data_IF_072309175641
#
_entry.id   IF_072309175641
#
_cell.length_a   1.000
_cell.length_b   1.000
_cell.length_c   1.000
_cell.angle_alpha   90.00
_cell.angle_beta   90.00
_cell.angle_gamma   90.00
#
_symmetry.space_group_name_H-M   'P 1'
#
loop_
_entity.id
_entity.type
_entity.pdbx_description
1 polymer ?
#
# COMPACT_ATOMS: atom_id res chain seq x y z
N UNK A 1 -69.97 23.36 -14.40
CA UNK A 1 -68.47 23.28 -15.18
C UNK A 1 -67.80 23.53 -13.70
N UNK A 2 -66.85 22.89 -13.45
CA UNK A 2 -65.74 22.46 -12.42
C UNK A 2 -64.71 23.28 -13.17
N UNK A 3 -64.12 23.93 -12.04
CA UNK A 3 -62.75 25.32 -12.31
C UNK A 3 -61.42 24.19 -11.82
N UNK A 4 -60.82 23.48 -12.05
CA UNK A 4 -59.80 22.73 -12.08
C UNK A 4 -58.64 24.19 -11.52
N UNK A 5 -57.90 23.48 -10.19
CA UNK A 5 -56.88 24.43 -9.37
C UNK A 5 -55.47 24.14 -10.52
N UNK A 6 -54.67 24.81 -10.76
CA UNK A 6 -53.56 24.53 -10.71
C UNK A 6 -52.44 25.25 -10.07
N UNK A 7 -51.94 24.61 -9.18
CA UNK A 7 -50.79 25.21 -8.34
C UNK A 7 -49.43 24.81 -8.77
N UNK A 8 -48.56 26.04 -9.11
CA UNK A 8 -47.74 26.20 -9.66
C UNK A 8 -46.48 26.18 -8.63
N UNK A 9 -46.02 24.95 -8.28
CA UNK A 9 -44.24 24.44 -7.73
C UNK A 9 -43.25 25.07 -8.69
N UNK A 10 -42.62 26.34 -7.50
CA UNK A 10 -41.77 27.12 -8.12
C UNK A 10 -40.36 25.93 -7.38
N UNK A 11 -39.97 25.19 -7.93
CA UNK A 11 -38.48 25.01 -7.62
C UNK A 11 -37.72 25.67 -7.90
N UNK A 12 -37.27 26.29 -6.33
CA UNK A 12 -35.81 26.89 -6.57
C UNK A 12 -34.75 25.85 -6.91
N UNK A 13 -33.73 25.92 -7.33
CA UNK A 13 -32.60 25.10 -7.66
C UNK A 13 -31.55 26.18 -7.11
N UNK A 14 -31.18 25.67 -5.98
CA UNK A 14 -29.82 26.36 -5.31
C UNK A 14 -28.30 25.62 -6.36
N UNK A 15 -27.92 26.74 -6.45
CA UNK A 15 -27.10 25.86 -7.46
C UNK A 15 -25.77 25.88 -6.46
N UNK A 16 -25.50 24.35 -6.51
CA UNK A 16 -24.45 23.76 -5.38
C UNK A 16 -23.36 24.30 -6.21
N UNK A 17 -22.45 24.80 -5.60
CA UNK A 17 -21.35 25.43 -6.61
C UNK A 17 -20.63 23.91 -6.30
N UNK A 18 -20.44 23.01 -6.93
CA UNK A 18 -19.41 22.11 -6.99
C UNK A 18 -17.66 22.58 -7.25
N UNK A 19 -16.51 22.74 -6.62
CA UNK A 19 -16.15 23.53 -6.40
C UNK A 19 -14.89 22.54 -7.09
N UNK A 20 -14.75 22.24 -8.44
CA UNK A 20 -13.73 21.75 -9.18
C UNK A 20 -12.26 22.29 -8.45
N UNK A 21 -11.60 21.29 -8.47
CA UNK A 21 -10.13 21.40 -7.34
C UNK A 21 -9.29 22.25 -8.92
N UNK A 22 -8.43 23.12 -8.49
CA UNK A 22 -7.75 23.93 -9.54
C UNK A 22 -6.56 22.74 -9.65
N UNK A 23 -7.00 22.27 -11.61
CA UNK A 23 -5.96 21.45 -11.81
C UNK A 23 -4.41 21.91 -11.97
N UNK A 24 -4.29 23.35 -11.59
CA UNK A 24 -2.80 23.65 -12.04
C UNK A 24 -2.16 24.23 -10.51
N UNK A 25 -2.74 23.71 -9.10
CA UNK A 25 -2.25 23.63 -8.14
C UNK A 25 -1.85 22.09 -7.24
N UNK A 26 -0.79 22.23 -6.41
CA UNK A 26 -0.19 21.28 -5.70
C UNK A 26 -1.80 21.15 -4.80
N UNK A 27 -2.39 19.67 -4.82
CA UNK A 27 -3.08 19.01 -3.60
C UNK A 27 -3.21 19.29 -2.76
N UNK A 28 -1.33 19.53 -2.36
CA UNK A 28 -1.26 20.22 -0.67
C UNK A 28 -2.00 21.43 -0.17
N UNK A 29 -2.31 22.10 -1.31
CA UNK A 29 -2.29 23.52 -1.32
C UNK A 29 -3.74 23.66 -0.94
N UNK A 30 -4.84 22.39 -1.26
CA UNK A 30 -6.08 22.47 -0.92
C UNK A 30 -7.05 21.07 -0.36
N UNK A 31 -6.08 21.05 0.72
CA UNK A 31 -6.13 19.12 1.22
C UNK A 31 -7.69 19.10 1.91
N UNK A 32 -8.57 18.75 1.49
CA UNK A 32 -9.77 18.60 2.57
C UNK A 32 -9.78 18.05 4.47
N UNK A 33 -9.82 18.82 4.95
CA UNK A 33 -9.98 18.64 6.01
C UNK A 33 -10.22 17.65 6.99
N UNK A 34 -10.85 16.44 6.33
CA UNK A 34 -10.50 14.71 6.47
C UNK A 34 -9.40 14.03 6.12
N UNK A 35 -7.53 15.12 5.77
CA UNK A 35 -6.74 15.19 5.47
C UNK A 35 -5.55 15.44 6.11
N UNK A 36 -4.57 15.03 6.67
CA UNK A 36 -3.63 16.05 7.30
C UNK A 36 -2.35 15.18 6.79
N UNK A 37 -1.41 15.97 6.33
CA UNK A 37 0.00 15.78 6.14
C UNK A 37 0.58 15.66 7.54
N UNK A 38 1.13 14.59 8.15
CA UNK A 38 2.21 14.26 9.11
C UNK A 38 3.63 14.39 8.59
N UNK A 39 4.03 14.28 7.60
CA UNK A 39 5.79 14.56 7.38
C UNK A 39 5.94 15.23 6.04
N UNK A 40 7.11 16.05 6.04
CA UNK A 40 7.00 16.89 4.88
C UNK A 40 8.25 15.78 3.49
N UNK A 41 8.79 14.68 4.18
CA UNK A 41 9.43 13.67 3.55
C UNK A 41 9.04 12.09 4.05
N UNK A 42 9.63 11.01 3.48
CA UNK A 42 9.53 9.96 4.17
C UNK A 42 8.30 9.01 2.80
N UNK A 43 8.54 7.79 2.74
CA UNK A 43 7.94 6.99 2.17
C UNK A 43 7.30 5.35 2.77
N UNK A 44 6.09 4.94 2.02
CA UNK A 44 5.78 3.48 2.17
C UNK A 44 5.56 3.23 3.61
N UNK A 45 4.47 3.61 4.10
CA UNK A 45 3.76 3.77 5.71
C UNK A 45 3.72 2.83 6.31
N UNK A 46 3.58 2.75 7.46
CA UNK A 46 3.01 1.54 8.11
C UNK A 46 2.70 1.37 9.66
N UNK A 47 1.37 1.12 9.84
CA UNK A 47 0.92 1.72 11.20
C UNK A 47 1.02 0.43 12.07
N UNK A 48 1.32 1.44 13.48
CA UNK A 48 1.50 0.52 14.96
C UNK A 48 0.26 -0.26 15.30
N UNK A 49 0.15 -1.07 15.96
CA UNK A 49 -0.99 -2.09 16.16
C UNK A 49 -2.13 -1.42 16.95
N UNK A 50 -1.22 -0.47 17.76
CA UNK A 50 -2.40 0.43 18.70
C UNK A 50 -2.83 1.95 18.07
N UNK A 51 -2.49 2.15 16.72
CA UNK A 51 -2.77 3.43 15.87
C UNK A 51 -1.77 4.67 16.01
N UNK A 52 -1.16 4.59 16.83
CA UNK A 52 -0.54 6.07 17.82
C UNK A 52 0.07 6.34 16.96
N UNK A 53 1.31 5.40 16.44
CA UNK A 53 2.46 5.75 15.45
C UNK A 53 2.44 5.31 13.57
N UNK A 54 2.82 6.12 13.03
CA UNK A 54 3.64 5.32 11.57
C UNK A 54 5.10 5.06 11.77
N UNK A 55 5.29 4.11 11.02
CA UNK A 55 6.54 3.57 10.66
C UNK A 55 6.59 3.54 9.01
N UNK A 56 8.28 4.80 8.78
CA UNK A 56 8.10 4.88 7.09
C UNK A 56 9.72 5.14 7.33
N UNK A 57 10.17 4.99 5.68
CA UNK A 57 11.32 5.27 5.25
C UNK A 57 11.56 6.80 4.77
N UNK A 58 12.88 6.97 5.11
CA UNK A 58 13.23 8.68 4.49
C UNK A 58 12.88 8.32 2.92
N UNK A 59 13.56 7.91 2.37
CA UNK A 59 13.34 7.44 1.01
C UNK A 59 13.97 5.89 0.60
N UNK A 60 13.72 5.34 -0.68
CA UNK A 60 14.23 4.67 -0.67
C UNK A 60 15.77 3.87 -0.91
N UNK A 61 16.35 3.46 0.36
CA UNK A 61 17.64 3.21 0.59
C UNK A 61 18.31 4.39 1.23
N UNK A 62 17.02 4.25 2.20
CA UNK A 62 17.19 5.48 3.28
C UNK A 62 16.93 4.72 4.84
N UNK A 63 16.96 5.38 6.12
CA UNK A 63 16.97 5.15 7.34
C UNK A 63 15.17 5.37 7.33
N UNK A 64 14.98 4.38 8.47
CA UNK A 64 13.52 3.86 9.26
C UNK A 64 13.36 4.78 10.35
N UNK A 65 12.66 5.68 10.16
CA UNK A 65 11.58 6.53 11.32
C UNK A 65 10.09 6.30 11.94
N UNK A 66 9.96 6.57 12.91
CA UNK A 66 8.82 6.48 13.84
C UNK A 66 8.26 7.74 13.89
N UNK A 67 6.76 8.24 13.88
CA UNK A 67 6.06 9.35 14.09
C UNK A 67 4.91 8.82 14.88
N UNK A 68 5.03 9.84 16.10
CA UNK A 68 4.39 9.60 16.86
C UNK A 68 2.87 10.80 16.60
N UNK A 69 1.65 9.93 16.64
CA UNK A 69 0.82 11.09 15.63
C UNK A 69 0.24 12.59 16.38
N UNK A 70 0.08 12.26 17.82
CA UNK A 70 -0.45 13.27 19.00
C UNK A 70 0.66 14.50 18.61
N UNK A 71 1.82 14.10 19.09
CA UNK A 71 2.91 14.82 19.21
C UNK A 71 3.52 15.47 17.93
N UNK A 72 3.44 14.58 16.86
CA UNK A 72 4.22 14.82 15.74
C UNK A 72 6.10 14.43 15.54
N UNK A 73 6.39 13.93 16.97
CA UNK A 73 7.66 13.71 17.24
C UNK A 73 7.60 12.48 16.33
N UNK A 74 9.33 12.83 15.73
CA UNK A 74 9.83 11.74 14.73
C UNK A 74 11.13 11.37 15.76
N UNK A 75 10.96 9.72 15.77
CA UNK A 75 12.49 9.06 16.02
C UNK A 75 13.28 7.94 15.34
N UNK A 76 13.99 8.47 14.97
CA UNK A 76 14.79 7.25 13.93
C UNK A 76 14.90 5.99 14.75
N UNK A 77 14.49 5.01 13.95
CA UNK A 77 14.51 3.63 14.55
C UNK A 77 16.06 2.61 14.18
N UNK A 78 17.09 3.28 13.30
CA UNK A 78 18.15 2.80 12.39
C UNK A 78 19.09 3.49 13.18
N UNK A 79 19.27 4.46 13.18
CA UNK A 79 20.55 5.49 13.15
C UNK A 79 21.64 4.84 14.68
N UNK A 80 20.87 4.05 15.18
CA UNK A 80 22.26 2.98 16.19
C UNK A 80 22.69 2.29 15.56
N UNK A 81 23.06 1.89 14.28
CA UNK A 81 24.04 1.22 13.97
C UNK A 81 24.21 2.02 12.17
N UNK A 82 25.38 1.38 11.68
CA UNK A 82 25.33 1.12 10.21
C UNK A 82 24.75 0.59 9.43
N UNK A 83 24.57 1.04 7.94
CA UNK A 83 23.58 0.54 7.54
C UNK A 83 23.57 0.92 6.21
N UNK A 84 23.35 0.10 4.99
CA UNK A 84 23.14 0.39 3.12
C UNK A 84 21.91 0.95 2.97
N UNK A 85 20.67 1.18 3.76
CA UNK A 85 19.88 1.42 3.97
C UNK A 85 18.39 0.22 3.52
N UNK A 86 17.44 1.00 3.37
CA UNK A 86 16.48 -0.20 3.73
C UNK A 86 15.39 0.15 2.54
N UNK A 87 14.20 -0.51 1.86
CA UNK A 87 13.49 -0.52 0.87
C UNK A 87 11.85 -0.56 1.64
N UNK A 88 11.93 -1.11 2.53
CA UNK A 88 10.62 -1.11 3.34
C UNK A 88 10.57 -1.44 4.81
N UNK A 89 9.62 -1.06 5.77
CA UNK A 89 9.90 -1.75 6.90
C UNK A 89 8.45 -1.59 7.12
N UNK A 90 8.21 -2.69 8.55
CA UNK A 90 6.69 -3.28 8.60
C UNK A 90 6.78 -3.28 9.77
N UNK A 91 5.71 -2.97 11.11
CA UNK A 91 5.61 -3.97 12.05
C UNK A 91 5.16 -5.32 11.99
N UNK A 92 5.94 -6.34 12.74
CA UNK A 92 5.89 -7.70 13.27
C UNK A 92 4.72 -7.71 14.52
N UNK A 93 4.29 -8.64 14.52
CA UNK A 93 2.83 -8.75 15.40
C UNK A 93 3.30 -8.83 16.99
N UNK A 94 4.23 -9.09 17.38
CA UNK A 94 5.14 -8.62 18.58
C UNK A 94 5.72 -7.23 18.74
N UNK A 95 5.21 -6.58 17.68
CA UNK A 95 5.86 -4.85 17.61
C UNK A 95 7.32 -4.73 17.72
N UNK A 96 8.19 -6.04 17.06
CA UNK A 96 9.63 -5.62 16.58
C UNK A 96 9.29 -5.25 15.15
N UNK A 97 10.59 -4.84 14.12
CA UNK A 97 9.85 -4.55 12.76
C UNK A 97 10.88 -5.32 11.67
N UNK A 98 10.26 -5.86 10.71
CA UNK A 98 10.80 -6.68 9.63
C UNK A 98 10.87 -5.41 8.08
N UNK A 99 12.35 -5.80 7.86
CA UNK A 99 13.19 -4.72 7.58
C UNK A 99 13.28 -5.52 5.67
N UNK A 100 13.01 -5.18 5.13
CA UNK A 100 13.48 -5.16 3.71
C UNK A 100 14.83 -4.53 3.49
N UNK A 101 15.78 -4.80 2.84
CA UNK A 101 17.43 -4.21 2.49
C UNK A 101 18.28 -4.74 1.91
N UNK A 102 18.87 -4.27 1.23
CA UNK A 102 20.14 -4.96 0.83
C UNK A 102 21.10 -5.02 1.53
N UNK A 103 22.38 -5.92 1.71
CA UNK A 103 23.42 -5.87 2.45
C UNK A 103 24.64 -4.83 2.10
N UNK A 104 24.66 -4.93 0.90
CA UNK A 104 25.78 -3.69 0.05
C UNK A 104 24.53 -2.76 -1.05
N UNK A 105 25.59 -1.44 -0.66
CA UNK A 105 24.72 -0.55 -1.93
C UNK A 105 26.01 0.24 -2.41
N UNK A 106 25.54 0.40 -3.64
CA UNK A 106 26.32 0.82 -4.94
C UNK A 106 25.58 1.97 -5.31
N UNK A 107 25.80 3.19 -4.90
CA UNK A 107 25.87 4.26 -5.03
C UNK A 107 25.54 4.70 -6.82
N UNK A 108 26.76 4.22 -7.43
CA UNK A 108 26.64 4.32 -8.81
C UNK A 108 25.39 3.55 -9.54
N UNK A 109 25.16 2.38 -8.82
CA UNK A 109 23.97 1.70 -9.55
C UNK A 109 22.43 1.32 -8.25
N UNK A 110 21.87 1.85 -7.73
CA UNK A 110 21.34 2.29 -6.81
C UNK A 110 20.15 1.01 -6.61
N UNK A 111 19.41 0.80 -7.97
CA UNK A 111 18.59 0.03 -8.04
C UNK A 111 18.77 -1.67 -7.76
N UNK A 112 20.33 -1.72 -8.19
CA UNK A 112 20.79 -3.23 -7.71
C UNK A 112 20.08 -3.28 -6.31
N UNK A 113 20.17 -2.79 -5.38
CA UNK A 113 20.18 -2.97 -3.69
C UNK A 113 18.37 -3.01 -3.50
N UNK A 114 17.38 -2.79 -4.66
CA UNK A 114 16.21 -3.08 -4.57
C UNK A 114 15.54 -4.48 -5.26
N UNK A 115 17.02 -4.90 -6.19
CA UNK A 115 16.64 -6.21 -6.80
C UNK A 115 16.59 -7.59 -6.10
N UNK A 116 15.67 -8.22 -5.91
CA UNK A 116 14.95 -9.51 -5.39
C UNK A 116 16.23 -10.66 -5.23
N UNK A 117 17.67 -9.96 -5.68
CA UNK A 117 18.71 -11.04 -6.08
C UNK A 117 19.83 -10.19 -4.83
N UNK A 118 19.47 -9.10 -4.35
CA UNK A 118 20.44 -8.54 -3.07
C UNK A 118 19.55 -7.84 -2.35
N UNK A 119 17.99 -7.13 -2.33
CA UNK A 119 17.23 -7.52 -0.82
C UNK A 119 16.93 -8.60 -0.13
N UNK A 120 17.04 -8.36 1.33
CA UNK A 120 17.27 -9.70 1.90
C UNK A 120 16.35 -8.93 3.23
N UNK A 121 15.25 -9.96 3.80
CA UNK A 121 14.59 -9.90 5.05
C UNK A 121 15.58 -9.99 6.27
N UNK A 122 15.29 -8.90 7.33
CA UNK A 122 16.29 -8.83 9.00
C UNK A 122 14.82 -8.21 9.87
N UNK A 123 15.09 -8.90 11.10
CA UNK A 123 14.59 -8.27 12.26
C UNK A 123 15.37 -7.34 13.08
N UNK A 124 14.31 -6.20 13.25
CA UNK A 124 14.81 -5.13 14.18
C UNK A 124 14.16 -5.02 15.66
N UNK A 125 14.97 -5.68 16.07
CA UNK A 125 13.73 -5.52 17.38
C UNK A 125 13.24 -4.00 17.97
N UNK A 126 12.43 -4.21 18.51
CA UNK A 126 11.67 -2.68 18.92
C UNK A 126 12.49 -2.02 20.26
N UNK A 127 13.37 -2.41 21.05
CA UNK A 127 13.99 -2.39 22.02
C UNK A 127 15.36 -1.63 21.46
N UNK A 128 15.52 -1.75 19.91
CA UNK A 128 16.48 -0.53 19.37
C UNK A 128 18.28 -1.17 20.10
N UNK A 129 18.16 -1.95 20.67
CA UNK A 129 19.66 -1.68 21.67
C UNK A 129 20.80 -2.83 20.07
N UNK A 130 20.12 -3.08 19.19
CA UNK A 130 21.46 -3.96 18.76
C UNK A 130 20.82 -4.15 17.17
N UNK A 131 21.79 -4.13 16.19
CA UNK A 131 21.31 -4.28 14.88
C UNK A 131 20.77 -5.29 14.64
N UNK A 132 19.84 -5.28 13.13
CA UNK A 132 18.94 -6.02 13.09
C UNK A 132 19.19 -7.38 12.82
N UNK A 133 18.84 -8.64 12.62
CA UNK A 133 19.26 -10.06 12.50
C UNK A 133 19.08 -10.14 11.01
N UNK A 134 19.77 -10.89 10.02
CA UNK A 134 19.09 -11.88 8.62
C UNK A 134 18.72 -12.78 9.17
N UNK A 135 17.06 -13.06 8.29
CA UNK A 135 16.54 -14.17 8.16
C UNK A 135 17.03 -15.31 7.13
N UNK A 136 17.88 -14.51 6.57
CA UNK A 136 18.70 -15.49 5.32
C UNK A 136 17.92 -15.65 3.97
N UNK A 137 16.64 -14.95 4.23
CA UNK A 137 15.99 -15.30 2.65
C UNK A 137 16.46 -13.88 2.08
N UNK A 138 15.71 -13.98 0.87
CA UNK A 138 15.37 -12.44 0.17
C UNK A 138 14.21 -11.82 -0.67
N UNK A 139 13.90 -10.88 -0.73
CA UNK A 139 12.69 -10.31 -0.89
C UNK A 139 12.50 -9.15 -2.36
N UNK A 140 11.95 -9.54 -3.22
CA UNK A 140 11.45 -7.96 -4.04
C UNK A 140 10.73 -6.87 -3.20
N UNK A 141 11.23 -6.18 -2.23
CA UNK A 141 10.37 -5.31 -1.35
C UNK A 141 9.45 -5.46 -0.94
N UNK A 142 8.23 -5.94 -1.21
CA UNK A 142 7.07 -5.73 -0.50
C UNK A 142 7.10 -6.97 0.25
N UNK A 143 7.41 -7.58 1.54
CA UNK A 143 6.72 -8.35 1.96
C UNK A 143 5.06 -8.79 2.61
N UNK A 144 4.90 -9.62 2.90
CA UNK A 144 3.24 -9.31 3.36
C UNK A 144 3.65 -9.60 5.00
N UNK A 145 3.20 -9.22 6.21
CA UNK A 145 3.13 -9.47 7.56
C UNK A 145 1.86 -10.02 8.20
N UNK A 146 1.88 -10.81 9.21
CA UNK A 146 0.37 -11.39 9.78
C UNK A 146 1.00 -10.03 10.62
N UNK A 147 -0.61 -9.71 11.10
CA UNK A 147 -1.05 -8.75 11.96
C UNK A 147 -1.06 -9.44 13.25
N UNK A 148 -1.49 -11.26 13.00
CA UNK A 148 -1.52 -11.57 14.79
C UNK A 148 -0.74 -12.66 15.22
N UNK A 149 0.22 -13.28 14.19
CA UNK A 149 1.14 -14.48 14.16
C UNK A 149 2.77 -13.99 13.68
N UNK A 150 3.49 -14.62 14.05
CA UNK A 150 4.54 -14.13 13.35
C UNK A 150 4.77 -14.66 11.89
N UNK A 151 3.45 -14.78 11.42
CA UNK A 151 3.79 -15.38 9.75
C UNK A 151 4.09 -13.98 8.89
N UNK A 152 5.10 -14.35 7.80
CA UNK A 152 5.20 -13.35 7.02
C UNK A 152 5.61 -14.68 5.53
N UNK A 153 4.77 -13.61 4.46
CA UNK A 153 4.94 -14.10 3.01
C UNK A 153 5.77 -13.26 2.25
N UNK A 154 6.21 -13.50 1.29
CA UNK A 154 7.18 -12.77 -0.16
C UNK A 154 7.10 -13.15 -1.32
N UNK A 155 7.64 -12.10 -2.19
CA UNK A 155 7.75 -12.90 -3.35
C UNK A 155 9.42 -12.77 -3.60
N UNK A 156 9.31 -14.26 -4.51
CA UNK A 156 10.96 -14.18 -4.87
C UNK A 156 11.31 -14.45 -6.29
N UNK A 157 11.36 -13.64 -7.20
CA UNK A 157 11.52 -14.15 -8.67
C UNK A 157 9.81 -14.50 -9.03
N UNK A 158 9.87 -15.46 -9.58
CA UNK A 158 8.03 -15.83 -9.83
C UNK A 158 7.65 -16.39 -8.90
N UNK A 159 7.71 -17.06 -7.50
CA UNK A 159 6.95 -17.94 -6.70
C UNK A 159 7.19 -17.12 -5.61
N UNK A 160 5.81 -17.04 -4.77
CA UNK A 160 5.70 -16.48 -3.58
C UNK A 160 5.81 -17.73 -2.42
N UNK A 161 6.44 -17.31 -1.21
CA UNK A 161 6.88 -17.76 -0.09
C UNK A 161 5.96 -17.64 1.33
N UNK A 162 6.02 -18.23 2.00
CA UNK A 162 5.44 -18.79 3.34
C UNK A 162 6.25 -18.65 4.15
N UNK A 163 6.39 -17.97 5.32
CA UNK A 163 7.33 -18.86 6.89
C UNK A 163 7.15 -18.08 8.39
N UNK A 164 7.73 -18.25 8.72
CA UNK A 164 7.47 -17.94 10.51
C UNK A 164 8.24 -17.16 10.65
N UNK A 165 8.51 -16.32 11.60
CA UNK A 165 9.42 -15.73 12.81
C UNK A 165 9.93 -16.53 14.08
N UNK A 166 10.83 -17.35 14.12
CA UNK A 166 10.92 -17.82 15.72
C UNK A 166 12.23 -17.26 16.18
N UNK A 167 11.30 -16.96 17.93
CA UNK A 167 12.42 -16.65 18.57
C UNK A 167 13.02 -17.47 19.66
N UNK A 168 12.37 -18.88 19.88
CA UNK A 168 12.89 -19.61 20.62
C UNK A 168 14.78 -19.52 20.63
N UNK A 169 15.08 -18.94 19.95
CA UNK A 169 16.79 -18.92 20.29
C UNK A 169 17.43 -17.70 20.73
N UNK A 170 18.51 -17.36 20.28
CA UNK A 170 19.13 -16.37 20.15
C UNK A 170 19.19 -14.79 20.25
N UNK A 171 18.53 -14.97 18.81
CA UNK A 171 18.69 -14.28 17.32
C UNK A 171 17.20 -14.96 16.86
N UNK A 172 16.49 -13.60 16.32
CA UNK A 172 15.10 -14.53 15.70
C UNK A 172 15.86 -14.82 14.47
N UNK A 173 14.53 -15.86 14.15
CA UNK A 173 15.08 -16.59 12.48
C UNK A 173 13.94 -17.28 11.79
N UNK A 174 13.80 -17.65 10.48
CA UNK A 174 13.01 -18.02 9.96
C UNK A 174 12.77 -19.67 10.25
N UNK A 175 12.01 -19.75 9.61
CA UNK A 175 11.45 -21.60 10.46
C UNK A 175 9.86 -21.80 9.24
N UNK A 176 9.25 -22.92 9.73
CA UNK A 176 8.33 -23.74 8.68
C UNK A 176 8.22 -23.13 7.13
N UNK A 177 9.27 -22.59 6.50
CA UNK A 177 9.28 -21.84 5.32
C UNK A 177 8.93 -22.91 4.17
N UNK A 178 7.95 -22.35 3.26
CA UNK A 178 7.85 -22.95 1.81
C UNK A 178 7.42 -22.39 0.43
N UNK A 179 7.24 -22.85 -0.66
CA UNK A 179 6.89 -22.34 -1.71
C UNK A 179 4.95 -22.08 -1.65
N UNK A 180 4.66 -20.75 -1.77
CA UNK A 180 2.71 -21.53 -1.62
C UNK A 180 2.55 -21.92 -2.71
N UNK A 181 3.03 -20.69 -4.14
CA UNK A 181 2.75 -20.88 -5.12
C UNK A 181 3.65 -20.42 -6.07
N UNK A 182 3.67 -20.66 -7.95
CA UNK A 182 4.16 -19.50 -8.87
C UNK A 182 3.58 -18.96 -9.36
N UNK A 183 3.74 -18.22 -10.45
CA UNK A 183 3.51 -17.46 -11.70
C UNK A 183 2.17 -18.15 -12.32
N UNK A 184 3.17 -19.50 -12.67
CA UNK A 184 2.35 -20.19 -13.53
C UNK A 184 1.17 -21.40 -12.85
N UNK A 185 0.55 -20.85 -11.99
CA UNK A 185 -0.43 -21.33 -10.91
C UNK A 185 -1.42 -20.24 -11.40
N UNK A 186 -0.65 -19.32 -11.51
CA UNK A 186 -2.44 -18.36 -11.67
C UNK A 186 -3.06 -18.67 -12.87
N UNK A 187 -4.19 -18.60 -12.71
CA UNK A 187 -5.67 -18.55 -13.55
C UNK A 187 -5.33 -17.25 -14.92
N UNK A 188 -5.91 -17.07 -15.86
CA UNK A 188 -5.79 -16.63 -17.31
C UNK A 188 -6.44 -15.30 -16.72
N UNK A 189 -6.07 -14.13 -17.08
CA UNK A 189 -4.93 -13.62 -17.72
C UNK A 189 -3.47 -13.70 -16.74
N UNK A 190 -3.31 -13.88 -15.53
CA UNK A 190 -2.75 -13.43 -14.75
C UNK A 190 -1.54 -14.51 -14.81
N UNK A 191 -1.75 -15.62 -15.74
CA UNK A 191 -0.87 -16.74 -15.71
C UNK A 191 0.78 -15.99 -16.42
N UNK A 192 1.04 -16.29 -15.30
CA UNK A 192 2.74 -16.30 -15.91
C UNK A 192 3.53 -14.34 -15.24
N UNK A 193 2.68 -14.10 -15.39
CA UNK A 193 3.02 -12.56 -14.46
C UNK A 193 3.98 -12.04 -13.14
N UNK A 194 4.30 -11.58 -13.33
CA UNK A 194 5.00 -10.81 -12.16
C UNK A 194 4.08 -10.73 -10.69
N UNK A 195 5.27 -11.62 -9.71
CA UNK A 195 4.08 -11.28 -8.43
C UNK A 195 4.97 -10.62 -7.70
N UNK A 196 4.03 -9.77 -6.90
CA UNK A 196 4.35 -8.82 -4.99
C UNK A 196 3.77 -9.24 -3.93
N UNK A 197 3.74 -9.38 -2.60
CA UNK A 197 2.77 -9.87 -1.77
C UNK A 197 2.80 -8.61 -1.10
N UNK A 198 0.80 -8.63 -0.38
CA UNK A 198 0.78 -7.52 0.11
C UNK A 198 0.23 -7.25 1.82
N UNK A 199 -0.80 -8.39 2.30
CA UNK A 199 -1.38 -8.85 2.99
C UNK A 199 -2.05 -9.96 3.42
N UNK A 200 -2.10 -10.44 3.96
CA UNK A 200 -2.79 -11.56 5.17
C UNK A 200 -4.23 -11.12 5.00
N UNK A 201 -5.49 -11.99 4.86
CA UNK A 201 -6.14 -11.87 5.22
C UNK A 201 -6.86 -11.66 6.80
N UNK A 202 -7.24 -10.90 7.52
CA UNK A 202 -7.00 -9.97 9.22
C UNK A 202 -8.14 -11.02 9.89
N UNK A 203 -8.94 -11.95 9.40
CA UNK A 203 -9.94 -12.13 9.91
C UNK A 203 -9.93 -13.96 10.82
N UNK A 204 -8.41 -14.65 9.57
CA UNK A 204 -8.31 -15.54 9.92
C UNK A 204 -6.56 -16.04 9.38
N UNK A 205 -6.56 -15.45 8.75
CA UNK A 205 -5.11 -15.11 8.21
C UNK A 205 -4.89 -16.18 6.57
N UNK A 206 -5.82 -17.64 6.73
CA UNK A 206 -6.40 -18.06 5.55
C UNK A 206 -6.02 -17.93 4.22
N UNK A 207 -5.94 -16.53 3.61
CA UNK A 207 -6.17 -15.83 2.50
C UNK A 207 -4.90 -14.88 2.63
N UNK A 208 -4.15 -14.97 1.41
CA UNK A 208 -2.91 -14.01 1.13
C UNK A 208 -3.45 -13.43 -0.26
N UNK A 209 -3.40 -12.09 0.26
CA UNK A 209 -3.68 -10.91 -0.94
C UNK A 209 -2.25 -10.68 -1.89
N UNK A 210 -2.21 -10.65 -3.02
CA UNK A 210 -1.06 -9.66 -3.58
C UNK A 210 -1.51 -9.61 -4.96
N UNK A 211 -0.86 -9.17 -5.71
CA UNK A 211 -1.22 -8.65 -6.79
C UNK A 211 -0.13 -9.31 -8.18
N UNK A 212 -0.63 -9.38 -9.25
CA UNK A 212 0.38 -9.84 -10.35
C UNK A 212 0.07 -8.53 -11.67
N UNK A 213 1.34 -8.26 -12.12
CA UNK A 213 1.64 -7.93 -12.72
C UNK A 213 2.12 -7.80 -14.38
N UNK A 214 2.14 -7.63 -14.97
CA UNK A 214 2.14 -8.06 -17.09
C UNK A 214 1.11 -8.19 -17.72
N UNK A 215 1.51 -8.40 -19.20
CA UNK A 215 0.07 -8.25 -20.08
C UNK A 215 0.82 -7.97 -21.49
N UNK A 216 0.03 -8.45 -22.33
CA UNK A 216 0.04 -7.90 -23.92
C UNK A 216 -0.36 -6.64 -25.10
N UNK A 217 -0.99 -5.82 -23.67
CA UNK A 217 -1.23 -4.56 -23.94
C UNK A 217 -0.77 -3.15 -22.62
N UNK A 218 0.70 -3.12 -22.47
CA UNK A 218 0.93 -1.82 -21.43
C UNK A 218 0.76 -2.97 -19.84
N UNK A 219 1.43 -2.19 -18.86
CA UNK A 219 1.70 -3.06 -17.93
C UNK A 219 -0.16 -2.93 -17.14
N UNK A 220 -0.46 -4.18 -17.53
CA UNK A 220 -1.46 -4.25 -16.51
C UNK A 220 -1.40 -4.79 -14.94
N UNK A 221 -2.25 -4.83 -14.23
CA UNK A 221 -1.98 -5.87 -13.16
C UNK A 221 -3.69 -5.82 -12.00
N UNK A 222 -3.39 -6.93 -11.99
CA UNK A 222 -4.79 -7.94 -11.23
C UNK A 222 -4.36 -8.00 -9.70
N UNK A 223 -5.55 -7.38 -9.10
CA UNK A 223 -5.48 -8.20 -7.46
C UNK A 223 -5.94 -9.64 -7.08
N UNK A 224 -5.55 -10.37 -6.32
CA UNK A 224 -5.58 -11.82 -6.55
C UNK A 224 -5.53 -11.97 -5.06
N UNK A 225 -6.53 -12.98 -4.60
CA UNK A 225 -6.77 -13.34 -3.16
C UNK A 225 -5.62 -15.10 -3.50
N UNK A 226 -5.09 -15.98 -2.62
CA UNK A 226 -4.93 -17.35 -2.89
C UNK A 226 -5.51 -17.86 -0.96
N UNK A 227 -6.26 -18.47 -1.52
CA UNK A 227 -6.81 -19.32 -0.06
C UNK A 227 -6.27 -20.34 0.10
N UNK A 228 -5.35 -20.39 1.31
CA UNK A 228 -4.27 -21.39 1.60
C UNK A 228 -4.99 -22.77 2.00
N UNK A 229 -6.05 -22.95 2.77
CA UNK A 229 -6.54 -24.20 2.49
C UNK A 229 -7.21 -24.61 1.78
N UNK A 230 -8.11 -23.73 0.68
CA UNK A 230 -8.32 -24.85 -0.38
C UNK A 230 -7.64 -24.67 -1.52
N UNK A 231 -6.68 -23.81 -1.47
CA UNK A 231 -5.79 -23.87 -2.58
C UNK A 231 -6.25 -23.43 -3.83
N UNK A 232 -6.76 -22.48 -3.61
CA UNK A 232 -7.90 -21.92 -4.59
C UNK A 232 -7.38 -20.26 -4.82
N UNK A 233 -7.19 -19.55 -6.16
CA UNK A 233 -7.37 -17.93 -6.84
C UNK A 233 -8.30 -17.97 -6.67
N UNK A 234 -8.70 -16.29 -6.06
CA UNK A 234 -9.68 -15.45 -7.02
C UNK A 234 -9.33 -14.07 -7.38
N UNK A 235 -9.98 -13.78 -8.54
CA UNK A 235 -8.89 -12.64 -9.12
C UNK A 235 -10.56 -11.49 -8.44
N UNK A 236 -10.01 -10.19 -7.59
CA UNK A 236 -10.99 -9.16 -7.10
C UNK A 236 -11.42 -8.15 -7.84
N UNK A 237 -9.99 -7.99 -8.54
CA UNK A 237 -10.16 -6.90 -9.68
C UNK A 237 -10.85 -6.81 -10.50
N UNK A 238 -10.63 -8.06 -11.64
CA UNK A 238 -10.86 -7.91 -13.15
C UNK A 238 -10.71 -7.32 -14.02
N UNK A 239 -9.52 -6.43 -13.69
CA UNK A 239 -9.67 -5.47 -14.70
C UNK A 239 -9.57 -5.57 -15.85
N UNK A 240 -9.76 -4.77 -16.63
CA UNK A 240 -9.81 -5.05 -18.03
C UNK A 240 -8.65 -4.25 -18.69
N UNK A 241 -8.30 -2.87 -18.21
CA UNK A 241 -7.44 -1.97 -19.25
C UNK A 241 -6.74 -1.24 -18.21
N UNK A 242 -6.97 -1.26 -16.63
CA UNK A 242 -6.25 -0.60 -15.99
C UNK A 242 -5.02 -1.24 -15.21
N UNK A 243 -4.43 -0.55 -14.57
CA UNK A 243 -3.42 -1.23 -13.21
C UNK A 243 -3.69 -0.92 -11.87
N UNK A 244 -3.99 -2.33 -11.15
CA UNK A 244 -4.38 -2.08 -10.34
C UNK A 244 -3.14 -3.21 -9.32
N UNK A 245 -3.07 -1.91 -8.08
CA UNK A 245 -1.90 -2.64 -7.68
C UNK A 245 -2.40 -2.61 -6.11
N UNK A 246 -1.86 -3.75 -5.44
CA UNK A 246 -2.86 -4.18 -4.16
C UNK A 246 -1.96 -3.95 -3.14
N UNK A 247 -2.45 -2.92 -1.92
CA UNK A 247 -1.74 -1.78 -0.98
C UNK A 247 -2.26 -2.38 0.44
N UNK A 248 -3.39 -2.31 0.77
CA UNK A 248 -3.72 -1.80 2.40
C UNK A 248 -4.97 -2.65 2.30
N UNK A 249 -5.14 -3.80 3.49
CA UNK A 249 -6.80 -4.02 3.64
C UNK A 249 -6.82 -3.80 4.46
N UNK A 250 -8.51 -3.34 4.66
CA UNK A 250 -9.03 -3.36 5.80
C UNK A 250 -9.29 -4.40 6.64
N UNK A 251 -9.74 -3.92 8.24
CA UNK A 251 -10.00 -5.16 9.37
C UNK A 251 -11.06 -5.76 9.21
N UNK A 252 -11.70 -5.49 8.48
CA UNK A 252 -13.40 -6.28 8.01
C UNK A 252 -12.64 -7.20 7.15
N UNK A 253 -11.75 -7.20 6.55
CA UNK A 253 -11.42 -8.31 5.45
C UNK A 253 -12.05 -8.12 4.37
N UNK A 254 -13.40 -6.96 3.57
CA UNK A 254 -14.54 -6.79 3.04
C UNK A 254 -13.52 -5.74 1.72
N UNK A 255 -12.63 -5.26 2.13
CA UNK A 255 -12.51 -4.66 0.83
C UNK A 255 -10.52 -4.23 1.12
N UNK A 256 -9.88 -3.62 0.34
CA UNK A 256 -8.65 -3.21 -0.14
C UNK A 256 -8.37 -1.79 -0.27
N UNK A 257 -7.57 -1.55 -0.22
CA UNK A 257 -7.14 -0.16 -1.28
C UNK A 257 -5.94 -0.95 -1.92
N UNK A 258 -6.24 -0.25 -3.18
CA UNK A 258 -5.39 -0.28 -4.72
C UNK A 258 -4.85 0.91 -4.79
N UNK A 259 -3.63 0.32 -5.39
CA UNK A 259 -2.70 1.92 -6.74
C UNK A 259 -3.35 1.71 -7.89
N UNK A 260 -4.23 2.41 -8.39
CA UNK A 260 -4.45 2.45 -9.72
C UNK A 260 -4.65 3.82 -10.65
N UNK A 261 -4.17 3.63 -11.91
CA UNK A 261 -4.13 4.30 -12.91
C UNK A 261 -5.26 4.87 -13.36
N UNK A 262 -6.77 4.44 -13.57
CA UNK A 262 -7.91 4.68 -13.89
C UNK A 262 -8.49 6.00 -14.26
N UNK A 263 -8.31 6.73 -13.75
CA UNK A 263 -8.36 7.88 -13.58
C UNK A 263 -7.45 8.23 -14.65
N UNK A 264 -7.02 7.56 -15.11
CA UNK A 264 -5.78 8.32 -16.27
C UNK A 264 -4.92 7.74 -16.91
N UNK A 265 -6.11 6.58 -17.37
CA UNK A 265 -5.26 5.31 -18.32
C UNK A 265 -4.28 5.66 -19.28
N UNK A 266 -3.56 5.40 -19.90
CA UNK A 266 -2.57 5.58 -20.99
C UNK A 266 -2.89 7.19 -21.53
N UNK A 267 -2.25 8.02 -20.12
CA UNK A 267 -2.08 9.51 -20.15
C UNK A 267 -1.08 10.25 -20.60
N UNK A 268 -0.87 10.56 -21.78
CA UNK A 268 0.27 11.47 -22.74
C UNK A 268 1.60 9.97 -22.90
N UNK A 269 1.25 8.71 -23.41
CA UNK A 269 2.02 7.57 -23.08
C UNK A 269 3.23 7.26 -21.96
N UNK A 270 1.96 7.90 -20.78
CA UNK A 270 3.12 7.79 -19.58
C UNK A 270 2.92 6.44 -18.50
N UNK A 271 4.34 5.61 -18.26
CA UNK A 271 3.71 4.49 -17.94
C UNK A 271 2.79 4.49 -16.83
N UNK A 272 2.00 3.07 -16.58
CA UNK A 272 0.62 2.90 -15.68
C UNK A 272 1.14 3.32 -14.75
N UNK A 273 2.29 2.68 -13.91
CA UNK A 273 2.25 2.91 -12.56
C UNK A 273 3.05 4.70 -12.04
N UNK A 274 2.72 5.32 -12.92
CA UNK A 274 3.38 6.94 -12.84
C UNK A 274 2.06 7.69 -12.90
N UNK A 275 0.88 7.17 -12.78
CA UNK A 275 -0.60 8.03 -12.86
C UNK A 275 -1.63 7.32 -11.76
N UNK A 276 -1.07 7.12 -11.23
CA UNK A 276 -1.52 6.70 -9.67
C UNK A 276 -2.25 7.37 -8.66
N UNK A 277 -3.36 6.76 -8.45
CA UNK A 277 -4.15 7.37 -7.51
C UNK A 277 -4.89 5.96 -6.64
N UNK A 278 -5.29 6.67 -5.57
CA UNK A 278 -5.89 5.10 -4.03
C UNK A 278 -7.44 5.34 -4.60
N UNK A 279 -7.64 3.88 -4.44
CA UNK A 279 -9.10 3.44 -4.99
C UNK A 279 -9.10 2.55 -3.78
N UNK A 280 -10.96 1.84 -3.34
CA UNK A 280 -10.98 1.02 -2.31
C UNK A 280 -11.79 0.04 -3.29
N UNK A 281 -11.25 -0.94 -3.10
CA UNK A 281 -11.53 -2.32 -3.87
C UNK A 281 -12.60 -3.46 -3.16
N UNK A 282 -13.68 -3.63 -3.41
CA UNK A 282 -14.34 -4.83 -2.52
C UNK A 282 -13.98 -5.61 -3.33
N UNK A 283 -13.71 -6.90 -2.09
CA UNK A 283 -13.68 -8.19 -2.44
C UNK A 283 -14.58 -9.35 -2.24
N UNK A 284 -15.27 -9.17 -3.24
CA UNK A 284 -16.44 -9.44 -3.29
C UNK A 284 -16.53 -10.42 -5.20
N UNK A 285 -15.76 -9.77 -5.58
CA UNK A 285 -15.00 -10.42 -7.07
C UNK A 285 -15.88 -9.78 -7.84
N UNK A 286 -17.19 -8.51 -7.88
CA UNK A 286 -17.89 -7.29 -8.33
C UNK A 286 -16.47 -6.65 -9.02
N UNK A 287 -15.45 -6.80 -8.67
CA UNK A 287 -15.01 -5.54 -9.30
C UNK A 287 -15.01 -4.23 -9.01
N UNK A 288 -16.07 -3.98 -8.01
CA UNK A 288 -16.67 -2.53 -7.31
C UNK A 288 -15.23 -1.76 -6.93
N UNK A 289 -15.03 -0.29 -7.47
CA UNK A 289 -13.93 0.04 -6.80
C UNK A 289 -14.57 1.74 -6.67
N UNK A 290 -14.07 2.28 -5.56
CA UNK A 290 -14.47 3.44 -5.24
C UNK A 290 -13.22 4.38 -4.91
N UNK A 291 -12.72 5.74 -5.40
CA UNK A 291 -12.11 6.48 -5.47
C UNK A 291 -11.89 7.34 -4.14
N UNK A 292 -10.82 7.21 -3.38
CA UNK A 292 -10.89 7.47 -2.24
C UNK A 292 -9.94 9.09 -2.23
N UNK A 293 -8.81 9.07 -2.65
CA UNK A 293 -7.91 9.92 -2.79
C UNK A 293 -8.22 10.83 -4.22
N UNK A 294 -7.29 11.81 -4.76
CA UNK A 294 -7.51 13.09 -6.04
C UNK A 294 -6.82 13.93 -5.82
N UNK A 295 -5.45 13.31 -5.78
CA UNK A 295 -4.11 13.77 -5.89
C UNK A 295 -3.60 13.47 -7.62
N UNK A 296 -4.38 12.75 -8.21
CA UNK A 296 -4.32 12.29 -10.05
C UNK A 296 -5.32 13.60 -10.55
N UNK A 297 -5.76 14.22 -9.54
CA UNK A 297 -6.84 15.46 -10.23
C UNK A 297 -5.88 16.22 -10.97
N UNK A 298 -5.01 16.54 -10.53
CA UNK A 298 -3.33 17.03 -11.21
C UNK A 298 -2.92 15.95 -11.36
N UNK A 299 -2.17 15.68 -13.15
CA UNK A 299 -1.60 15.30 -13.53
C UNK A 299 0.14 15.31 -13.12
N UNK A 300 0.57 15.92 -12.63
CA UNK A 300 1.55 16.33 -12.30
C UNK A 300 2.08 15.33 -10.72
N UNK A 301 1.38 15.11 -10.12
CA UNK A 301 1.06 14.27 -8.84
C UNK A 301 0.63 13.07 -8.52
N UNK A 302 0.38 12.01 -7.87
CA UNK A 302 0.38 10.73 -7.90
C UNK A 302 0.09 10.57 -5.96
N UNK A 303 -0.84 9.70 -5.04
CA UNK A 303 -1.48 9.34 -4.31
C UNK A 303 -0.94 7.85 -4.35
N UNK A 304 0.29 6.88 -3.82
CA UNK A 304 0.71 5.75 -3.70
C UNK A 304 0.65 5.19 -2.04
N UNK A 305 1.03 3.97 -2.03
CA UNK A 305 1.92 3.11 -0.90
C UNK A 305 0.38 2.90 0.52
N UNK A 306 -0.99 2.98 0.16
CA UNK A 306 -1.47 3.33 1.13
C UNK A 306 -2.08 2.17 2.20
N UNK A 307 -1.82 2.59 3.53
CA UNK A 307 -1.80 1.45 4.44
C UNK A 307 -2.88 1.44 5.58
N UNK A 308 -4.01 0.95 6.20
CA UNK A 308 -4.87 0.96 6.59
C UNK A 308 -4.53 1.09 8.44
N UNK A 309 -5.01 1.69 8.98
CA UNK A 309 -4.98 1.44 10.86
C UNK A 309 -6.01 0.22 11.34
N UNK A 310 -5.58 -0.56 12.34
CA UNK A 310 -5.85 -2.15 12.53
C UNK A 310 -7.28 -1.86 12.92
N UNK A 311 -7.90 -0.32 13.44
CA UNK A 311 -9.46 -0.34 13.79
C UNK A 311 -9.97 0.22 12.38
N UNK A 312 -9.78 0.23 11.57
CA UNK A 312 -9.90 0.51 10.17
C UNK A 312 -10.88 2.10 9.76
N UNK A 313 -10.34 3.03 10.82
CA UNK A 313 -10.90 4.30 10.86
C UNK A 313 -9.69 5.35 10.11
N UNK A 314 -8.66 4.49 9.91
CA UNK A 314 -7.57 5.91 9.47
C UNK A 314 -6.64 5.10 7.90
N UNK A 315 -6.56 5.95 7.13
CA UNK A 315 -4.78 5.45 6.12
C UNK A 315 -4.41 6.60 6.16
N UNK A 316 -3.21 5.76 6.35
CA UNK A 316 -2.21 6.65 5.72
C UNK A 316 -1.31 6.35 4.65
N UNK A 317 -0.67 7.44 3.36
CA UNK A 317 -0.88 7.17 2.46
C UNK A 317 0.70 8.04 2.18
N UNK A 318 1.36 7.99 1.20
CA UNK A 318 2.20 9.14 0.24
C UNK A 318 1.74 9.95 -0.58
N UNK A 319 2.39 11.02 -1.14
CA UNK A 319 2.29 11.76 -2.40
C UNK A 319 3.48 12.14 -3.08
N UNK A 320 3.45 11.84 -3.85
CA UNK A 320 4.56 11.88 -5.08
C UNK A 320 4.25 12.96 -6.83
N UNK A 321 5.90 13.26 -6.85
CA UNK A 321 5.10 13.58 -8.46
C UNK A 321 4.99 12.62 -9.08
N UNK A 322 3.97 12.52 -10.19
CA UNK A 322 3.98 11.40 -11.44
C UNK A 322 4.90 11.58 -11.81
N UNK A 323 6.25 11.92 -12.04
CA UNK A 323 7.31 11.59 -13.15
C UNK A 323 8.59 11.29 -12.14
N UNK A 324 7.99 11.37 -10.47
CA UNK A 324 8.47 10.43 -9.35
C UNK A 324 8.52 8.66 -9.47
N UNK A 325 9.76 7.83 -9.75
CA UNK A 325 9.90 6.56 -9.72
C UNK A 325 8.97 6.01 -9.02
N UNK A 326 8.53 4.82 -9.12
CA UNK A 326 7.40 3.69 -8.35
C UNK A 326 7.78 3.51 -7.10
N UNK A 327 6.73 3.40 -6.03
CA UNK A 327 7.09 3.98 -4.99
C UNK A 327 8.13 4.90 -3.98
N UNK A 328 8.18 5.58 -4.69
CA UNK A 328 9.13 7.01 -4.29
C UNK A 328 7.41 7.95 -3.69
N UNK A 329 7.88 8.49 -2.41
CA UNK A 329 7.10 9.30 -1.95
C UNK A 329 7.44 10.53 -1.38
N UNK A 330 6.98 11.88 -1.09
CA UNK A 330 7.53 13.47 -0.30
C UNK A 330 6.72 13.44 0.95
N UNK A 331 6.32 12.68 1.80
CA UNK A 331 5.68 12.70 2.76
C UNK A 331 4.70 12.08 2.70
N UNK A 332 4.11 11.88 3.88
CA UNK A 332 3.44 10.72 4.72
C UNK A 332 1.91 11.64 5.10
N UNK A 333 0.33 11.35 4.67
CA UNK A 333 -0.51 11.98 4.98
C UNK A 333 -1.65 10.76 5.88
N UNK A 334 -2.36 11.32 6.53
CA UNK A 334 -3.42 10.74 7.38
C UNK A 334 -4.66 10.91 6.11
N UNK A 335 -5.83 10.27 6.37
CA UNK A 335 -7.10 10.12 5.88
C UNK A 335 -7.85 9.51 6.88
N UNK A 336 -9.07 10.09 7.59
CA UNK A 336 -9.88 10.01 8.66
C UNK A 336 -10.82 9.08 7.96
N UNK A 337 -11.61 8.09 7.44
CA UNK A 337 -12.43 7.63 6.46
C UNK A 337 -13.30 8.00 7.03
N UNK A 338 -14.00 7.77 8.32
CA UNK A 338 -14.91 8.40 9.20
C UNK A 338 -15.61 10.22 8.58
N UNK A 339 -14.68 11.21 8.40
CA UNK A 339 -14.53 12.18 8.55
C UNK A 339 -14.91 12.14 6.97
N UNK A 340 -13.97 11.34 6.09
CA UNK A 340 -14.51 10.91 4.32
C UNK A 340 -15.85 10.90 4.60
N UNK A 341 -16.06 9.43 4.79
CA UNK A 341 -17.62 9.25 4.25
C UNK A 341 -18.87 10.31 4.35
N UNK A 342 -18.80 11.12 5.82
CA UNK A 342 -19.69 12.08 5.74
C UNK A 342 -19.59 13.49 4.52
N UNK A 343 -18.83 13.30 4.29
CA UNK A 343 -18.11 14.66 2.83
C UNK A 343 -18.20 13.80 1.75
N UNK A 344 -17.67 12.48 1.04
CA UNK A 344 -17.40 12.33 -0.47
C UNK A 344 -18.19 12.58 -1.47
N UNK A 345 -19.75 12.78 -1.16
CA UNK A 345 -21.04 13.40 -1.85
C UNK A 345 -20.97 14.83 -1.93
N UNK A 346 -20.04 15.69 -0.99
CA UNK A 346 -20.69 16.82 -1.07
C UNK A 346 -18.60 18.15 -1.39
N UNK A 347 -18.35 16.88 -2.56
CA UNK A 347 -17.24 17.58 -3.57
C UNK A 347 -17.89 18.73 -4.62
#
# INVERSE_FOLDING_TARGET
MNKLYIALLIFVALPGSLLSQDTNKSPLEDLPDYITQITYFGERADWSHDGERILFIEKTFGDVFEVEITTGIIQPMTHHFFHEGFVRALYLANGDILLSGAREFDSKNPWKSRDARNAELWVLKKDLKSPPVPLGVHCKEGPAVSRTKMNIAWALGTTIYKGEIDYDGEKPKLKNWKPLFTAGDLPTPAKGWDLETQNFNPKNENELFFYAFGGQFGFQAEVLGYDMEEKEFTNYSNSKDTYDEAEGIFPDGLSMLIESNRHRANYKGMKEFLTLDIYKLKLDESGDVERITYFNDNPEYKASNPVVSDDGRYMAFQYAHAADAAGKGRGILILDFKAWEKKKGKR
#
